data_IF_013363424467
#
_entry.id   IF_013363424467
#
_cell.length_a   1.000
_cell.length_b   1.000
_cell.length_c   1.000
_cell.angle_alpha   90.00
_cell.angle_beta   90.00
_cell.angle_gamma   90.00
#
_symmetry.space_group_name_H-M   'P 1'
#
loop_
_entity.id
_entity.type
_entity.pdbx_description
1 polymer ?
#
# COMPACT_ATOMS: atom_id res chain seq x y z
N UNK A 1 -25.98 -46.64 -26.04
CA UNK A 1 -26.56 -45.64 -24.82
C UNK A 1 -25.54 -45.86 -23.60
N UNK A 2 -24.85 -46.63 -22.91
CA UNK A 2 -24.60 -47.30 -21.86
C UNK A 2 -22.97 -46.40 -22.09
N UNK A 3 -22.11 -46.11 -22.65
CA UNK A 3 -21.12 -45.75 -23.33
C UNK A 3 -20.52 -44.33 -23.11
N UNK A 4 -21.81 -43.93 -23.96
CA UNK A 4 -21.68 -42.35 -23.98
C UNK A 4 -21.93 -41.12 -22.60
N UNK A 5 -22.74 -42.38 -21.45
CA UNK A 5 -22.98 -41.50 -20.48
C UNK A 5 -21.32 -41.76 -19.34
N UNK A 6 -20.93 -42.51 -19.64
CA UNK A 6 -19.67 -42.84 -19.15
C UNK A 6 -18.79 -41.79 -19.21
N UNK A 7 -18.41 -41.60 -20.42
CA UNK A 7 -17.42 -40.31 -20.91
C UNK A 7 -18.12 -38.56 -20.61
N UNK A 8 -19.39 -38.51 -20.68
CA UNK A 8 -19.89 -37.52 -19.95
C UNK A 8 -19.79 -37.36 -18.71
N UNK A 9 -19.70 -38.51 -17.83
CA UNK A 9 -19.75 -38.13 -16.45
C UNK A 9 -17.78 -38.27 -16.12
N UNK A 10 -17.24 -38.18 -16.53
CA UNK A 10 -15.77 -38.38 -16.44
C UNK A 10 -15.13 -37.03 -17.17
N UNK A 11 -15.63 -36.54 -17.83
CA UNK A 11 -15.03 -35.25 -18.18
C UNK A 11 -15.87 -34.06 -17.56
N UNK A 12 -17.24 -34.31 -16.49
CA UNK A 12 -17.23 -33.52 -15.99
C UNK A 12 -17.00 -33.33 -14.23
N UNK A 13 -15.93 -33.95 -14.34
CA UNK A 13 -15.18 -34.42 -12.75
C UNK A 13 -13.99 -33.89 -12.76
N UNK A 14 -13.31 -33.60 -13.86
CA UNK A 14 -11.97 -33.18 -14.56
C UNK A 14 -11.68 -31.28 -14.25
N UNK A 15 -13.46 -31.17 -14.58
CA UNK A 15 -13.25 -29.38 -14.62
C UNK A 15 -13.82 -28.80 -13.11
N UNK A 16 -14.13 -29.95 -12.05
CA UNK A 16 -14.12 -29.01 -10.79
C UNK A 16 -12.36 -28.97 -9.88
N UNK A 17 -11.78 -29.47 -10.66
CA UNK A 17 -10.34 -29.11 -9.86
C UNK A 17 -9.36 -27.98 -10.09
N UNK A 18 -9.88 -27.24 -11.42
CA UNK A 18 -9.25 -25.76 -11.82
C UNK A 18 -9.78 -24.71 -10.63
N UNK A 19 -10.63 -24.55 -9.81
CA UNK A 19 -11.03 -23.35 -9.00
C UNK A 19 -10.61 -23.16 -7.89
N UNK A 20 -9.51 -24.33 -7.49
CA UNK A 20 -9.35 -23.79 -5.69
C UNK A 20 -7.92 -23.61 -5.70
N UNK A 21 -7.38 -22.35 -6.14
CA UNK A 21 -6.15 -21.60 -6.06
C UNK A 21 -6.04 -20.07 -6.14
N UNK A 22 -7.09 -19.53 -6.07
CA UNK A 22 -7.36 -18.37 -5.88
C UNK A 22 -7.44 -18.32 -4.17
N UNK A 23 -6.37 -18.29 -3.66
CA UNK A 23 -5.94 -18.06 -2.75
C UNK A 23 -6.48 -16.41 -2.29
N UNK A 24 -7.53 -16.27 -1.67
CA UNK A 24 -7.86 -14.95 -1.24
C UNK A 24 -7.04 -14.52 -0.06
N UNK A 25 -5.60 -13.88 -0.64
CA UNK A 25 -4.71 -13.75 0.48
C UNK A 25 -5.00 -12.13 0.21
N UNK A 26 -4.96 -11.40 0.96
CA UNK A 26 -5.39 -10.18 1.39
C UNK A 26 -4.20 -9.26 0.23
N UNK A 27 -4.64 -8.68 -0.69
CA UNK A 27 -3.39 -8.38 -1.63
C UNK A 27 -2.89 -6.98 -1.40
N UNK A 28 -3.33 -6.84 -0.47
CA UNK A 28 -3.10 -5.24 0.29
C UNK A 28 -2.74 -5.55 1.44
N UNK A 29 -1.07 -5.37 1.85
CA UNK A 29 -0.49 -5.43 3.01
C UNK A 29 -0.73 -3.85 4.19
N UNK A 30 -1.24 -3.22 3.15
CA UNK A 30 -1.77 -1.66 3.76
C UNK A 30 -2.76 -1.54 4.70
N UNK A 31 -2.63 -1.53 6.62
CA UNK A 31 -4.09 -1.44 7.36
C UNK A 31 -4.54 -0.09 7.70
N UNK A 32 -3.32 1.11 7.53
CA UNK A 32 -3.37 2.30 8.09
C UNK A 32 -2.59 3.10 7.15
N UNK A 33 -2.58 4.26 6.67
CA UNK A 33 -2.18 5.33 6.44
C UNK A 33 -2.35 6.93 6.54
N UNK A 34 -1.32 7.55 6.84
CA UNK A 34 -1.97 8.98 7.09
C UNK A 34 -0.57 9.89 6.58
N UNK A 35 -0.81 10.92 5.86
CA UNK A 35 -0.06 11.88 5.42
C UNK A 35 -0.49 13.09 6.11
N UNK A 36 0.76 13.74 7.19
CA UNK A 36 1.02 15.04 7.77
C UNK A 36 2.04 15.01 8.41
N UNK A 37 2.23 17.14 8.21
CA UNK A 37 3.43 17.07 9.50
C UNK A 37 4.34 16.52 10.47
N UNK A 38 3.52 15.88 11.15
CA UNK A 38 3.34 14.65 12.48
C UNK A 38 3.75 13.75 12.24
N UNK A 39 5.03 13.42 12.61
CA UNK A 39 4.91 11.62 12.84
C UNK A 39 4.31 10.74 13.77
N UNK A 40 4.09 9.52 12.86
CA UNK A 40 3.09 8.39 13.80
C UNK A 40 3.83 7.19 13.62
N UNK A 41 4.31 6.25 14.76
CA UNK A 41 5.15 5.42 14.64
C UNK A 41 4.62 4.04 14.86
N UNK A 42 3.45 4.28 16.07
CA UNK A 42 2.45 3.26 16.41
C UNK A 42 0.97 2.96 15.63
N UNK A 43 0.31 2.17 15.64
CA UNK A 43 -0.59 1.55 14.66
C UNK A 43 -2.03 2.13 15.50
N UNK A 44 -1.94 2.13 16.66
CA UNK A 44 -3.16 3.11 17.23
C UNK A 44 -2.96 4.62 16.70
N UNK A 45 -2.09 5.27 16.75
CA UNK A 45 -1.97 6.57 16.32
C UNK A 45 -2.12 6.84 14.98
N UNK A 46 -1.75 5.45 14.20
CA UNK A 46 -1.69 6.06 12.79
C UNK A 46 -3.22 5.61 11.99
N UNK A 47 -3.83 4.73 12.76
CA UNK A 47 -5.70 4.32 12.52
C UNK A 47 -6.43 5.60 13.36
N UNK A 48 -6.18 6.04 14.15
CA UNK A 48 -6.99 7.12 14.87
C UNK A 48 -6.81 8.23 14.77
N UNK A 49 -5.82 8.75 13.82
CA UNK A 49 -5.48 9.71 13.14
C UNK A 49 -6.34 10.35 12.30
N UNK A 50 -6.81 11.73 12.26
CA UNK A 50 -7.74 12.38 11.18
C UNK A 50 -6.96 12.55 10.50
N UNK A 51 -6.77 12.46 8.95
CA UNK A 51 -6.08 12.91 8.00
C UNK A 51 -7.09 14.30 7.90
N UNK A 52 -4.79 15.19 7.77
CA UNK A 52 -5.22 16.66 7.51
C UNK A 52 -5.78 16.87 6.66
N UNK A 53 -6.23 18.33 6.19
CA UNK A 53 -6.75 18.81 4.37
C UNK A 53 -5.48 19.01 3.84
N UNK A 54 -4.80 19.64 4.12
CA UNK A 54 -3.89 20.39 4.12
C UNK A 54 -2.22 19.72 5.07
N UNK A 55 -1.03 20.46 4.31
CA UNK A 55 0.49 20.39 4.95
C UNK A 55 1.01 21.59 4.43
N UNK A 56 2.21 21.88 5.65
CA UNK A 56 2.46 23.29 5.49
C UNK A 56 3.66 23.03 4.44
N UNK A 57 4.41 24.19 3.56
CA UNK A 57 5.32 24.50 2.73
C UNK A 57 6.50 24.74 4.21
N UNK A 58 7.71 24.17 3.43
CA UNK A 58 8.83 24.30 4.35
C UNK A 58 8.95 23.45 5.90
N UNK A 59 8.41 22.38 6.00
CA UNK A 59 7.92 21.71 6.84
C UNK A 59 8.25 20.05 6.48
N UNK A 60 8.63 19.33 7.14
CA UNK A 60 8.73 17.73 7.22
C UNK A 60 7.26 17.43 6.32
N UNK A 61 7.03 16.75 5.84
CA UNK A 61 5.87 15.71 5.71
C UNK A 61 6.50 14.17 5.74
N UNK A 62 5.38 13.47 6.49
CA UNK A 62 5.70 12.10 6.91
C UNK A 62 4.46 11.49 6.20
N UNK A 63 4.67 10.22 5.58
CA UNK A 63 3.81 9.49 5.14
C UNK A 63 3.63 8.14 5.95
N UNK A 64 2.65 7.68 7.26
CA UNK A 64 3.27 7.12 8.07
C UNK A 64 1.97 5.66 7.73
N UNK A 65 2.83 4.74 7.10
CA UNK A 65 1.99 3.43 6.65
C UNK A 65 2.34 2.52 8.05
N UNK A 66 0.95 2.04 7.85
CA UNK A 66 0.81 0.69 8.92
C UNK A 66 0.56 -0.50 8.21
N UNK A 67 1.52 -1.78 8.19
CA UNK A 67 1.50 -2.48 7.35
C UNK A 67 1.40 -3.89 8.06
N UNK A 68 0.18 -5.04 7.94
CA UNK A 68 -0.12 -6.32 7.94
C UNK A 68 0.29 -7.04 6.93
N UNK A 69 0.34 -7.93 7.48
CA UNK A 69 1.39 -9.41 7.04
C UNK A 69 2.24 -9.89 5.78
N UNK A 70 3.21 -8.50 6.27
CA UNK A 70 4.49 -8.53 5.35
C UNK A 70 5.36 -9.10 5.99
N UNK A 71 6.25 -10.39 5.50
CA UNK A 71 6.99 -10.83 6.07
C UNK A 71 8.00 -9.91 5.99
N UNK A 72 9.57 -10.76 6.43
CA UNK A 72 11.11 -8.80 6.55
C UNK A 72 11.47 -9.76 5.52
N UNK A 73 12.36 -8.15 4.92
CA UNK A 73 12.60 -8.03 3.38
C UNK A 73 11.62 -7.97 2.38
N UNK A 74 10.29 -7.87 2.35
CA UNK A 74 9.29 -7.27 1.73
C UNK A 74 9.89 -5.54 1.58
N UNK A 75 10.14 -5.16 0.41
CA UNK A 75 10.54 -3.93 -0.47
C UNK A 75 9.10 -3.22 -0.52
N UNK A 76 8.76 -2.27 -0.46
CA UNK A 76 7.89 -1.46 -0.66
C UNK A 76 8.36 -0.15 -0.92
N UNK A 77 7.86 0.71 -1.61
CA UNK A 77 8.24 2.17 -2.26
C UNK A 77 7.38 3.25 -2.38
N UNK A 78 7.49 4.02 -1.13
CA UNK A 78 6.61 5.19 -0.90
C UNK A 78 7.35 6.18 -2.12
N UNK A 79 6.27 6.89 -3.03
CA UNK A 79 6.82 7.96 -3.99
C UNK A 79 5.65 9.13 -3.63
N UNK A 80 6.28 10.58 -3.91
CA UNK A 80 6.08 11.77 -3.14
C UNK A 80 5.75 12.28 -5.05
N UNK A 81 4.66 12.65 -5.19
CA UNK A 81 4.32 13.96 -6.13
C UNK A 81 3.73 15.03 -5.82
N UNK A 82 4.06 16.20 -6.75
CA UNK A 82 3.65 17.64 -6.44
C UNK A 82 3.40 17.97 -7.61
N UNK A 83 1.96 18.08 -7.83
CA UNK A 83 1.10 18.58 -9.01
C UNK A 83 1.62 17.08 -10.27
N UNK A 84 1.46 15.74 -9.77
CA UNK A 84 1.55 14.86 -10.74
C UNK A 84 3.28 14.49 -11.01
N UNK A 85 4.25 14.98 -10.92
CA UNK A 85 5.67 15.26 -11.05
C UNK A 85 6.15 14.36 -9.70
N UNK A 86 6.84 13.49 -9.93
CA UNK A 86 7.39 12.99 -9.04
C UNK A 86 8.40 13.36 -8.64
N UNK A 87 8.37 13.79 -7.50
CA UNK A 87 9.69 14.49 -6.37
C UNK A 87 10.41 13.60 -5.71
N UNK A 88 10.35 12.41 -5.29
CA UNK A 88 10.63 11.37 -4.55
C UNK A 88 10.28 9.84 -4.39
N UNK A 89 11.11 9.22 -4.91
CA UNK A 89 11.45 7.79 -4.72
C UNK A 89 11.73 6.76 -3.72
N UNK A 90 11.31 6.28 -2.71
CA UNK A 90 12.20 6.53 -1.48
C UNK A 90 11.67 4.20 -1.20
N UNK A 91 12.04 3.65 -1.76
CA UNK A 91 12.45 2.04 -1.70
C UNK A 91 12.56 1.78 0.11
N UNK A 92 11.90 1.06 0.75
CA UNK A 92 12.58 0.51 1.91
C UNK A 92 11.85 -0.69 2.94
N UNK A 93 12.43 -1.49 3.09
CA UNK A 93 12.45 -2.74 3.82
C UNK A 93 11.73 -2.93 4.95
N UNK A 94 10.57 -3.78 4.78
CA UNK A 94 10.47 -4.66 6.53
C UNK A 94 11.06 -5.31 7.12
N UNK A 95 11.54 -5.33 8.30
CA UNK A 95 12.52 -5.52 9.06
C UNK A 95 12.05 -6.65 10.01
N UNK A 96 10.57 -6.90 10.11
CA UNK A 96 9.87 -7.66 11.26
C UNK A 96 9.18 -8.47 10.14
N UNK A 97 8.86 -9.71 10.57
CA UNK A 97 8.33 -10.87 10.04
C UNK A 97 6.92 -10.72 10.12
N UNK A 98 6.04 -10.01 10.52
CA UNK A 98 4.52 -9.62 10.98
C UNK A 98 3.77 -8.51 10.38
N UNK A 99 4.13 -7.08 10.92
CA UNK A 99 3.45 -5.93 10.71
C UNK A 99 4.16 -4.85 11.27
N UNK A 100 3.92 -3.92 10.86
CA UNK A 100 5.10 -2.45 11.63
C UNK A 100 4.64 -1.30 10.78
N UNK A 101 4.99 -0.41 11.30
CA UNK A 101 4.96 1.25 10.32
C UNK A 101 6.25 1.17 9.35
N UNK A 102 6.08 1.78 8.38
CA UNK A 102 6.98 2.52 7.78
C UNK A 102 6.74 3.73 7.65
N UNK A 103 7.83 4.64 7.70
CA UNK A 103 7.86 6.27 7.61
C UNK A 103 8.61 6.58 6.43
N UNK A 104 7.85 7.26 5.46
CA UNK A 104 8.39 7.76 4.17
C UNK A 104 8.07 9.27 4.76
N UNK A 105 9.51 9.90 4.42
CA UNK A 105 9.23 11.56 5.15
C UNK A 105 10.25 12.15 3.72
N UNK A 106 9.03 12.89 3.22
CA UNK A 106 9.34 14.30 2.11
C UNK A 106 10.43 15.69 2.83
N UNK A 107 11.14 15.47 2.85
CA UNK A 107 11.78 16.92 3.28
C UNK A 107 11.37 18.39 3.45
N UNK A 108 11.45 18.63 4.13
CA UNK A 108 10.78 20.18 4.24
C UNK A 108 11.69 21.35 2.51
N UNK A 109 12.54 20.63 1.99
CA UNK A 109 13.40 21.43 0.96
C UNK A 109 12.54 21.50 -0.46
N UNK A 110 12.13 20.03 -0.34
CA UNK A 110 11.35 19.42 -1.38
C UNK A 110 9.86 19.65 -1.45
N UNK A 111 9.41 20.15 -0.14
CA UNK A 111 7.85 20.41 -0.47
C UNK A 111 7.43 21.57 -0.62
N UNK A 112 6.82 22.33 -1.95
CA UNK A 112 6.19 22.93 -2.51
C UNK A 112 4.59 23.07 -2.13
N UNK A 113 4.28 24.74 -2.85
CA UNK A 113 2.92 24.52 -2.90
C UNK A 113 2.21 24.02 -4.35
N UNK A 114 0.91 23.45 -4.07
CA UNK A 114 0.82 22.52 -5.18
C UNK A 114 -0.32 21.11 -4.59
N UNK A 115 -0.45 20.56 -5.41
CA UNK A 115 -0.82 19.03 -4.72
C UNK A 115 -0.39 18.22 -4.38
N UNK A 116 -0.23 17.79 -3.28
CA UNK A 116 0.85 16.73 -2.77
C UNK A 116 0.54 15.46 -3.04
N UNK A 117 0.40 14.64 -3.70
CA UNK A 117 0.67 13.22 -3.77
C UNK A 117 1.56 12.22 -3.06
N UNK A 118 1.27 11.19 -2.00
CA UNK A 118 1.60 10.13 -1.70
C UNK A 118 1.23 8.74 -2.12
N UNK A 119 2.06 7.73 -2.77
CA UNK A 119 1.35 6.54 -2.93
C UNK A 119 2.67 5.26 -2.19
N UNK A 120 1.89 4.15 -1.61
CA UNK A 120 2.97 3.52 -1.33
C UNK A 120 2.82 2.36 -2.34
N UNK A 121 3.93 1.79 -2.91
CA UNK A 121 3.91 0.61 -4.29
C UNK A 121 4.59 -0.48 -3.43
N UNK A 122 3.93 -1.76 -4.32
CA UNK A 122 4.87 -3.12 -4.10
C UNK A 122 4.35 -3.66 -5.49
N UNK A 123 5.51 -4.69 -6.13
CA UNK A 123 5.73 -4.91 -7.41
C UNK A 123 5.18 -4.07 -8.43
N UNK A 124 5.24 -2.68 -8.39
CA UNK A 124 4.37 -2.02 -9.92
C UNK A 124 2.78 -1.85 -9.22
N UNK A 125 1.84 -1.82 -8.40
CA UNK A 125 1.20 -1.86 -7.86
C UNK A 125 0.80 -0.89 -6.89
N UNK A 126 -0.11 -0.10 -7.44
CA UNK A 126 -0.25 1.08 -5.79
C UNK A 126 -1.01 0.41 -5.06
N UNK A 127 -0.96 -0.08 -3.36
CA UNK A 127 -1.18 -0.33 -2.17
C UNK A 127 -2.53 0.69 -1.76
N UNK A 128 -1.82 1.51 -1.57
CA UNK A 128 -2.54 3.07 -0.75
C UNK A 128 -2.26 4.18 -1.31
N UNK A 129 -2.92 5.31 -1.44
CA UNK A 129 -2.88 6.76 -1.71
C UNK A 129 -3.29 7.86 -0.84
N UNK A 130 -2.79 9.08 -0.68
CA UNK A 130 -3.20 10.12 -0.35
C UNK A 130 -2.66 11.41 -1.13
N UNK A 131 -4.06 12.12 -1.17
CA UNK A 131 -3.62 13.05 -1.83
C UNK A 131 -3.89 14.58 -1.05
N UNK A 132 -3.54 15.39 -0.50
CA UNK A 132 -3.68 16.67 -0.30
C UNK A 132 -3.10 18.00 -0.16
N UNK A 133 -3.42 19.25 -0.01
CA UNK A 133 -2.88 20.64 -0.08
C UNK A 133 -1.53 21.01 0.39
N UNK A 134 -0.44 21.21 -0.46
CA UNK A 134 0.91 21.76 0.04
C UNK A 134 0.32 23.90 0.42
N UNK A 135 0.46 24.55 1.47
CA UNK A 135 0.12 25.71 1.18
C UNK A 135 1.21 26.46 2.29
#
# INVERSE_FOLDING_TARGET
>A
MKTLKKIFLLGMAVLMITVSLAGCGQTNTVEGLVVSNELFMEKDDIEGATQPEQVSVGEDVYACVYFIESPKGMEYTGKWYIDDEEVKSDPQETTTDMSGAIVYRLEADSVKEGILKFEVVYNNEILSSKELIVK
#
